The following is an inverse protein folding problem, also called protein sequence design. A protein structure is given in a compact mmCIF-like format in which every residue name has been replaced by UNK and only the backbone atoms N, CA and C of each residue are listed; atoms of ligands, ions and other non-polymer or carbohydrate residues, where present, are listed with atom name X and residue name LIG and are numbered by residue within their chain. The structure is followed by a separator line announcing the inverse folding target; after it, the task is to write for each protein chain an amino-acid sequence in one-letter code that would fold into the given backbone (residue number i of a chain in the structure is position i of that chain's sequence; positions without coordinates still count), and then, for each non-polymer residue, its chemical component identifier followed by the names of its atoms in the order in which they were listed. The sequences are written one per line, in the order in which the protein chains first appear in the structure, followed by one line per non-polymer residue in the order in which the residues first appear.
data_IF_263404923536
#
_entry.id   IF_263404923536
#
_cell.length_a   1.000
_cell.length_b   1.000
_cell.length_c   1.000
_cell.angle_alpha   90.00
_cell.angle_beta   90.00
_cell.angle_gamma   90.00
#
_symmetry.space_group_name_H-M   'P 1'
#
loop_
_entity.id
_entity.type
_entity.pdbx_description
1 polymer ?
#
# COMPACT_ATOMS: atom_id res chain seq x y z
N UNK A 1 11.92 24.13 -30.06
CA UNK A 1 10.30 23.88 -29.65
C UNK A 1 9.75 23.88 -28.31
N UNK A 2 8.53 24.06 -28.40
CA UNK A 2 8.23 23.68 -26.34
C UNK A 2 6.84 22.76 -27.08
N UNK A 3 6.99 21.54 -26.19
CA UNK A 3 6.22 20.43 -26.31
C UNK A 3 4.57 21.15 -25.63
N UNK A 4 3.43 20.36 -25.74
CA UNK A 4 2.50 20.68 -25.12
C UNK A 4 2.10 20.39 -23.56
N UNK A 5 3.12 19.54 -23.37
CA UNK A 5 3.62 19.68 -21.51
C UNK A 5 4.65 20.47 -20.76
N UNK A 6 4.94 21.51 -21.57
CA UNK A 6 5.71 22.57 -21.43
C UNK A 6 7.02 22.34 -21.25
N UNK A 7 7.67 20.86 -22.23
CA UNK A 7 8.69 20.92 -22.33
C UNK A 7 9.72 21.04 -23.21
N UNK A 8 10.98 21.58 -23.05
CA UNK A 8 11.42 22.16 -24.46
C UNK A 8 12.70 21.19 -24.94
N UNK A 9 12.56 20.84 -26.50
CA UNK A 9 13.08 19.89 -27.21
C UNK A 9 13.44 20.41 -28.73
N UNK A 10 14.75 20.31 -29.23
CA UNK A 10 14.90 20.66 -30.10
C UNK A 10 14.53 19.41 -31.35
N UNK A 11 14.00 20.71 -32.67
CA UNK A 11 13.72 20.40 -33.78
C UNK A 11 13.79 20.96 -34.90
N UNK A 12 14.18 20.63 -35.97
CA UNK A 12 14.62 21.19 -37.43
C UNK A 12 13.28 21.28 -38.48
N UNK A 13 13.08 21.92 -39.31
CA UNK A 13 12.17 22.22 -40.38
C UNK A 13 12.90 21.64 -41.28
N UNK A 14 12.27 20.94 -42.36
CA UNK A 14 12.99 19.90 -43.01
C UNK A 14 11.59 20.34 -44.58
N UNK A 15 12.36 20.80 -45.28
CA UNK A 15 11.79 21.01 -46.54
C UNK A 15 11.77 19.78 -47.31
N UNK A 16 10.38 19.56 -47.35
CA UNK A 16 10.26 18.21 -48.36
C UNK A 16 10.18 17.91 -49.99
N UNK A 17 10.57 16.58 -50.49
CA UNK A 17 10.78 16.70 -51.92
C UNK A 17 9.41 17.33 -52.77
N UNK A 18 8.24 17.58 -51.78
CA UNK A 18 7.03 18.04 -52.39
C UNK A 18 6.87 19.62 -52.43
N UNK A 19 8.05 20.29 -51.67
CA UNK A 19 7.86 22.18 -51.67
C UNK A 19 7.17 22.01 -50.64
N UNK A 20 6.87 21.30 -49.41
CA UNK A 20 6.07 21.06 -47.87
C UNK A 20 7.30 21.25 -47.17
N UNK A 21 6.83 22.45 -45.75
CA UNK A 21 7.74 22.44 -44.69
C UNK A 21 7.37 21.40 -43.91
N UNK A 22 8.01 20.51 -43.66
CA UNK A 22 8.44 19.11 -42.72
C UNK A 22 8.78 19.14 -41.33
N UNK A 23 8.35 18.26 -40.40
CA UNK A 23 9.18 18.50 -38.82
C UNK A 23 10.00 17.69 -38.92
N UNK A 24 11.64 17.58 -38.53
CA UNK A 24 12.15 16.86 -38.41
C UNK A 24 12.95 16.64 -36.90
N UNK A 25 12.75 15.42 -36.17
CA UNK A 25 13.87 15.85 -35.03
C UNK A 25 14.36 15.27 -34.68
N UNK A 26 15.70 16.20 -34.26
CA UNK A 26 16.96 15.69 -34.15
C UNK A 26 17.10 13.86 -32.84
N UNK A 27 17.96 12.94 -33.63
CA UNK A 27 17.48 11.76 -33.21
C UNK A 27 18.13 11.36 -31.48
N UNK A 28 16.82 12.06 -30.66
CA UNK A 28 16.97 11.72 -29.07
C UNK A 28 17.93 10.94 -28.71
N UNK A 29 19.21 10.94 -28.35
CA UNK A 29 20.07 9.64 -27.59
C UNK A 29 19.05 9.49 -26.72
N UNK A 30 18.71 8.10 -26.49
CA UNK A 30 17.95 7.62 -25.93
C UNK A 30 18.58 8.29 -24.23
N UNK A 31 17.75 8.49 -23.31
CA UNK A 31 17.81 8.74 -22.63
C UNK A 31 18.34 7.33 -21.63
N UNK A 32 19.61 8.04 -20.67
CA UNK A 32 19.97 6.77 -19.89
C UNK A 32 18.91 6.26 -19.05
N UNK A 33 18.36 4.66 -19.40
CA UNK A 33 17.65 4.43 -18.38
C UNK A 33 18.32 4.46 -16.96
N UNK A 34 17.19 5.28 -16.84
CA UNK A 34 17.56 5.83 -15.10
C UNK A 34 17.83 4.43 -13.92
N UNK A 35 18.43 4.29 -13.20
CA UNK A 35 18.34 2.74 -12.72
C UNK A 35 17.37 2.46 -12.08
N UNK A 36 16.16 1.63 -12.70
CA UNK A 36 15.82 0.76 -11.77
C UNK A 36 16.11 0.55 -10.41
N UNK A 37 16.13 0.80 -9.23
CA UNK A 37 16.62 1.03 -8.33
C UNK A 37 16.36 -0.26 -8.33
N UNK A 38 17.62 -1.55 -7.78
CA UNK A 38 16.95 -2.80 -7.73
C UNK A 38 16.01 -3.10 -6.52
N UNK A 39 15.28 -4.12 -7.54
CA UNK A 39 14.05 -4.28 -6.09
C UNK A 39 14.86 -5.06 -5.17
N UNK A 40 15.25 -4.28 -3.89
CA UNK A 40 15.45 -4.89 -2.69
C UNK A 40 14.82 -6.30 -2.37
N UNK A 41 15.33 -7.55 -2.74
CA UNK A 41 15.00 -8.71 -2.15
C UNK A 41 14.23 -8.55 -0.91
N UNK A 42 13.13 -8.00 -0.67
CA UNK A 42 12.66 -7.74 1.10
C UNK A 42 13.39 -9.17 1.60
N UNK A 43 13.93 -8.88 2.57
CA UNK A 43 14.80 -10.15 3.62
C UNK A 43 13.71 -11.03 4.25
N UNK A 44 13.42 -12.42 3.90
CA UNK A 44 12.59 -13.07 4.24
C UNK A 44 12.13 -13.06 6.26
N UNK A 45 10.97 -12.49 6.05
CA UNK A 45 11.45 -12.05 7.74
C UNK A 45 11.01 -13.52 8.26
N UNK A 46 12.12 -13.70 9.24
CA UNK A 46 12.35 -14.81 10.34
C UNK A 46 11.14 -15.07 11.43
N UNK A 47 10.28 -16.09 11.38
CA UNK A 47 9.34 -16.26 12.41
C UNK A 47 9.76 -17.19 13.35
N UNK A 48 10.56 -17.58 13.39
CA UNK A 48 11.59 -18.53 14.39
C UNK A 48 11.30 -18.13 15.59
N UNK A 49 10.62 -18.50 16.46
CA UNK A 49 10.64 -18.05 18.03
C UNK A 49 9.11 -16.82 18.47
N UNK A 50 8.41 -16.59 17.64
CA UNK A 50 7.56 -15.78 17.56
C UNK A 50 5.90 -16.43 17.59
N UNK A 51 5.74 -15.68 18.74
CA UNK A 51 3.90 -16.39 19.44
C UNK A 51 3.29 -15.85 18.56
N UNK A 52 2.56 -16.79 17.64
CA UNK A 52 1.28 -16.60 17.18
C UNK A 52 0.33 -15.92 17.56
N UNK A 53 -0.07 -14.48 16.77
CA UNK A 53 -1.39 -13.83 17.33
C UNK A 53 -2.46 -14.54 17.08
N UNK A 54 -3.01 -14.76 15.77
CA UNK A 54 -4.06 -15.68 16.04
C UNK A 54 -4.42 -16.22 13.84
N UNK A 55 -4.70 -16.69 14.13
CA UNK A 55 -5.51 -17.39 12.16
C UNK A 55 -5.63 -16.06 11.46
N UNK A 56 -5.05 -16.69 9.95
CA UNK A 56 -5.63 -15.64 9.08
C UNK A 56 -6.82 -15.80 8.36
N UNK A 57 -7.79 -14.87 7.85
CA UNK A 57 -8.94 -15.32 7.69
C UNK A 57 -8.92 -15.97 5.97
N UNK A 58 -7.96 -15.13 5.40
CA UNK A 58 -7.66 -15.78 3.89
C UNK A 58 -7.45 -16.64 3.95
N UNK A 59 -6.52 -17.61 4.76
CA UNK A 59 -5.69 -18.94 4.23
C UNK A 59 -5.48 -20.02 5.53
N UNK A 60 -5.99 -19.62 6.78
CA UNK A 60 -6.08 -20.31 8.16
C UNK A 60 -4.49 -20.48 8.40
N UNK A 61 -3.68 -19.73 7.81
CA UNK A 61 -2.25 -19.76 8.43
C UNK A 61 -2.20 -19.18 9.50
N UNK A 62 -1.02 -19.32 10.09
CA UNK A 62 -0.52 -18.49 11.88
C UNK A 62 -0.19 -16.68 10.73
N UNK A 63 -0.92 -15.89 12.18
CA UNK A 63 -0.24 -14.78 11.95
C UNK A 63 0.90 -14.09 12.87
N UNK A 64 1.85 -13.74 12.41
CA UNK A 64 3.08 -13.37 13.58
C UNK A 64 3.03 -11.86 13.48
N UNK A 65 3.59 -11.14 14.55
CA UNK A 65 3.70 -9.88 15.06
C UNK A 65 5.05 -9.98 14.28
N UNK A 66 5.29 -8.29 13.59
CA UNK A 66 6.55 -8.08 13.23
C UNK A 66 6.82 -6.82 13.87
N UNK A 67 7.99 -6.30 13.81
CA UNK A 67 8.10 -4.63 14.17
C UNK A 67 7.43 -3.57 13.50
N UNK A 68 6.75 -3.66 12.39
CA UNK A 68 5.94 -2.77 11.66
C UNK A 68 4.59 -3.32 11.38
N UNK A 69 4.12 -4.69 11.66
CA UNK A 69 3.23 -5.40 10.63
C UNK A 69 2.66 -6.59 10.93
N UNK A 70 1.69 -6.77 11.19
CA UNK A 70 1.57 -8.09 11.79
C UNK A 70 0.73 -8.84 10.24
N UNK A 71 1.95 -10.60 9.98
CA UNK A 71 1.86 -10.76 8.76
C UNK A 71 1.82 -12.14 9.00
N UNK A 72 0.67 -12.62 8.19
CA UNK A 72 0.46 -14.49 7.55
C UNK A 72 2.22 -15.26 7.56
N UNK A 73 2.35 -16.16 7.77
CA UNK A 73 3.37 -17.17 7.55
C UNK A 73 3.24 -17.54 6.20
N UNK A 74 2.03 -17.91 5.75
CA UNK A 74 1.98 -17.93 4.07
C UNK A 74 2.52 -16.53 3.23
N UNK A 75 2.70 -15.74 3.49
CA UNK A 75 2.81 -14.46 2.65
C UNK A 75 4.14 -14.48 1.99
N UNK A 76 5.13 -15.53 2.58
CA UNK A 76 6.24 -15.69 1.78
C UNK A 76 6.39 -16.89 0.80
N UNK A 77 5.13 -17.43 0.93
CA UNK A 77 5.07 -18.74 0.40
C UNK A 77 5.31 -18.86 -1.57
N UNK A 78 5.89 -19.85 -1.76
CA UNK A 78 6.31 -19.48 -3.41
C UNK A 78 5.36 -19.09 -4.31
N UNK A 79 4.54 -20.77 -3.87
CA UNK A 79 3.19 -20.55 -5.63
C UNK A 79 2.33 -19.82 -4.86
N UNK A 80 1.67 -19.52 -3.62
CA UNK A 80 0.04 -19.05 -3.52
C UNK A 80 0.60 -17.87 -2.25
N UNK A 81 1.52 -16.95 -2.17
CA UNK A 81 1.35 -15.88 -1.59
C UNK A 81 0.14 -15.32 -0.74
N UNK A 82 0.00 -16.00 0.67
CA UNK A 82 -0.89 -14.89 1.34
C UNK A 82 -0.69 -13.36 1.22
N UNK A 83 -1.72 -12.64 0.95
CA UNK A 83 -1.69 -10.80 0.33
C UNK A 83 -2.02 -10.37 1.79
N UNK A 84 -2.71 -11.23 2.93
CA UNK A 84 -3.15 -10.76 3.99
C UNK A 84 -2.16 -9.75 5.15
N UNK A 85 -2.02 -8.62 4.94
CA UNK A 85 -1.30 -7.48 6.40
C UNK A 85 -2.60 -6.99 7.03
N UNK A 86 -1.39 -6.77 8.26
CA UNK A 86 -2.47 -5.75 8.57
C UNK A 86 -0.96 -4.68 9.28
N UNK A 87 -1.05 -3.81 9.23
CA UNK A 87 -0.35 -2.51 9.86
C UNK A 87 -0.16 -2.70 11.55
N UNK A 88 0.96 -2.38 12.44
CA UNK A 88 0.59 -1.80 13.59
C UNK A 88 -0.04 -0.89 14.25
N UNK A 89 0.64 0.13 12.94
CA UNK A 89 0.19 1.82 13.04
C UNK A 89 -0.87 1.95 12.06
N UNK A 90 -2.08 2.24 11.75
CA UNK A 90 -2.73 2.64 11.07
C UNK A 90 -3.45 4.08 11.43
N UNK A 91 -3.45 4.97 10.37
CA UNK A 91 -3.83 6.29 10.69
C UNK A 91 -3.40 7.07 11.77
N UNK A 92 -2.05 6.29 12.29
CA UNK A 92 -1.75 7.15 13.54
C UNK A 92 -1.77 6.60 14.58
N UNK A 93 -2.62 5.68 14.84
CA UNK A 93 -3.18 5.07 16.17
C UNK A 93 -2.47 3.46 16.17
N UNK A 94 -1.61 3.31 16.80
CA UNK A 94 -1.25 1.43 17.32
C UNK A 94 -2.11 0.89 17.67
N UNK A 95 -2.16 -0.45 16.87
CA UNK A 95 -3.28 -1.26 17.38
C UNK A 95 -2.23 -2.76 17.96
N UNK A 96 -2.64 -2.83 19.27
CA UNK A 96 -2.03 -3.99 20.10
C UNK A 96 -2.59 -5.21 19.80
N UNK A 97 -1.31 -6.12 20.22
CA UNK A 97 -1.84 -7.26 19.74
C UNK A 97 -3.40 -8.45 20.21
N UNK A 98 -4.00 -7.81 21.46
CA UNK A 98 -4.90 -8.03 21.78
C UNK A 98 -6.28 -7.98 21.03
N UNK A 99 -6.09 -5.94 20.32
CA UNK A 99 -6.78 -5.78 19.33
C UNK A 99 -6.73 -6.43 18.02
N UNK A 100 -5.40 -7.19 17.23
CA UNK A 100 -5.04 -7.92 16.52
C UNK A 100 -5.84 -9.38 16.14
N UNK A 101 -5.78 -9.57 17.78
CA UNK A 101 -6.53 -11.15 18.21
C UNK A 101 -7.85 -11.23 18.18
N UNK A 102 -8.39 -10.08 18.79
CA UNK A 102 -9.54 -9.41 18.21
C UNK A 102 -10.47 -9.54 16.89
N UNK A 103 -9.64 -8.60 16.08
CA UNK A 103 -10.38 -8.57 15.09
C UNK A 103 -10.30 -10.09 13.94
N UNK A 104 -9.24 -10.60 14.37
CA UNK A 104 -8.87 -12.34 13.56
C UNK A 104 -9.93 -12.90 13.97
N UNK A 105 -10.40 -13.05 15.39
CA UNK A 105 -11.39 -14.03 15.65
C UNK A 105 -12.99 -13.80 15.48
N UNK A 106 -13.19 -12.10 15.99
CA UNK A 106 -14.69 -11.89 16.03
C UNK A 106 -14.73 -11.10 13.98
N UNK A 107 -13.57 -11.06 13.44
CA UNK A 107 -14.09 -10.61 12.36
C UNK A 107 -14.26 -8.79 12.73
N UNK A 108 -14.01 -8.11 14.16
CA UNK A 108 -14.07 -7.09 14.54
C UNK A 108 -13.68 -6.42 15.90
N UNK A 109 -12.54 -5.25 15.89
CA UNK A 109 -12.00 -4.90 17.07
C UNK A 109 -12.94 -3.83 17.89
N UNK A 110 -12.44 -3.81 19.32
CA UNK A 110 -13.61 -2.70 20.31
C UNK A 110 -13.42 -1.84 19.30
N UNK A 111 -14.19 -0.52 20.15
CA UNK A 111 -14.02 1.04 19.17
C UNK A 111 -12.77 1.33 19.65
N UNK A 112 -11.73 2.03 19.08
CA UNK A 112 -10.59 2.61 18.62
C UNK A 112 -10.26 4.17 18.37
N UNK A 113 -10.03 5.06 19.65
CA UNK A 113 -10.18 6.08 19.26
C UNK A 113 -8.36 6.71 18.98
N UNK A 114 -8.78 8.12 18.50
CA UNK A 114 -7.21 8.63 18.16
C UNK A 114 -6.79 8.02 16.63
N UNK A 115 -7.73 7.87 15.59
CA UNK A 115 -7.19 7.81 14.59
C UNK A 115 -7.52 9.10 14.00
N UNK A 116 -6.13 9.24 13.10
CA UNK A 116 -6.22 10.74 12.54
C UNK A 116 -6.65 10.64 10.93
N UNK A 117 -7.57 11.15 10.83
CA UNK A 117 -8.20 11.83 9.31
C UNK A 117 -7.42 12.16 8.46
N UNK A 118 -7.61 12.14 6.89
CA UNK A 118 -6.81 12.47 5.88
C UNK A 118 -6.42 14.63 6.47
N UNK A 119 -8.05 14.86 7.13
CA UNK A 119 -8.03 16.13 7.08
C UNK A 119 -6.97 16.58 8.92
N UNK A 120 -6.46 15.91 9.26
CA UNK A 120 -5.67 15.49 10.64
C UNK A 120 -6.87 15.82 11.66
N UNK A 121 -7.56 15.66 11.73
CA UNK A 121 -8.82 15.62 12.82
C UNK A 121 -8.65 13.68 13.47
N UNK A 122 -8.94 14.01 15.16
CA UNK A 122 -9.15 12.39 15.59
C UNK A 122 -10.57 12.26 15.27
N UNK A 123 -10.29 10.91 15.25
CA UNK A 123 -11.94 9.87 14.92
C UNK A 123 -11.74 8.18 16.02
N UNK A 124 -12.87 8.01 16.38
CA UNK A 124 -13.16 6.84 16.74
C UNK A 124 -13.52 5.89 15.74
N UNK A 125 -13.45 4.69 15.53
CA UNK A 125 -13.95 3.63 14.81
C UNK A 125 -13.58 2.30 14.93
N UNK A 126 -14.47 1.44 14.50
CA UNK A 126 -14.23 0.10 14.67
C UNK A 126 -13.27 -0.59 13.92
N UNK A 127 -12.47 -1.21 13.75
CA UNK A 127 -11.72 -1.96 12.40
C UNK A 127 -12.54 -3.15 12.49
N UNK A 128 -12.78 -3.40 11.08
CA UNK A 128 -13.41 -4.60 10.77
C UNK A 128 -13.21 -5.59 9.52
N UNK A 129 -12.76 -6.83 9.35
CA UNK A 129 -12.49 -7.67 8.30
C UNK A 129 -13.65 -7.64 7.13
N UNK A 130 -13.26 -7.03 5.99
CA UNK A 130 -13.52 -7.27 4.99
C UNK A 130 -13.80 -8.71 3.92
N UNK A 131 -14.67 -8.87 3.29
CA UNK A 131 -14.92 -10.74 3.01
C UNK A 131 -13.86 -10.68 1.44
N UNK A 132 -13.03 -9.38 1.13
CA UNK A 132 -12.24 -9.08 0.64
C UNK A 132 -10.51 -9.26 1.25
N UNK A 133 -10.66 -9.94 2.24
CA UNK A 133 -9.55 -9.93 3.48
C UNK A 133 -8.84 -8.43 3.31
N UNK A 134 -9.43 -7.68 3.30
CA UNK A 134 -8.76 -6.36 3.48
C UNK A 134 -9.28 -5.54 4.96
N UNK A 135 -9.03 -5.18 5.56
CA UNK A 135 -9.38 -4.65 6.77
C UNK A 135 -10.26 -2.69 6.56
N UNK A 136 -11.60 -2.98 6.92
CA UNK A 136 -12.20 -1.89 6.45
C UNK A 136 -11.97 -1.06 8.14
N UNK A 137 -12.74 0.08 7.77
CA UNK A 137 -13.02 1.24 9.01
C UNK A 137 -14.88 0.88 9.29
N UNK A 138 -15.09 0.63 10.41
CA UNK A 138 -16.94 1.23 10.58
C UNK A 138 -17.01 1.43 11.93
N UNK A 139 -17.49 3.06 11.08
CA UNK A 139 -17.95 3.91 12.16
C UNK A 139 -19.17 3.98 13.27
N UNK A 140 -19.05 4.32 14.68
CA UNK A 140 -20.31 4.56 15.49
C UNK A 140 -20.93 5.56 15.01
N UNK A 141 -22.57 5.06 15.02
CA UNK A 141 -23.26 6.54 14.53
C UNK A 141 -22.88 7.62 15.81
N UNK A 142 -22.41 8.44 14.56
CA UNK A 142 -22.28 9.72 15.95
C UNK A 142 -23.36 10.39 16.36
N UNK A 143 -23.84 9.98 17.40
CA UNK A 143 -24.45 11.16 18.00
C UNK A 143 -23.62 12.17 17.72
N UNK A 144 -24.10 13.31 17.40
CA UNK A 144 -23.37 14.69 17.46
C UNK A 144 -23.90 15.31 18.56
N UNK A 145 -22.48 15.70 18.95
CA UNK A 145 -22.42 16.40 20.15
C UNK A 145 -23.26 17.62 19.64
N UNK A 146 -24.18 18.32 20.10
CA UNK A 146 -24.74 20.01 19.83
C UNK A 146 -23.76 20.72 20.74
#
# INVERSE_FOLDING_TARGET
FISRKGRPFKAFLVLTDKRDVGFEFEKREPKPKGERKPKTTAPKVDFTGKQSVGACPKCGGKIFETETSYICERSQADRTPCKFKLSKTILGRDISKEQAQKLLTMGKTDLLEGFISKRGRPFSAYLKLEDDGKVGFEFPEKTARV
#
